data_IF_221566669441
#
_entry.id   IF_221566669441
#
_cell.length_a   1.000
_cell.length_b   1.000
_cell.length_c   1.000
_cell.angle_alpha   90.00
_cell.angle_beta   90.00
_cell.angle_gamma   90.00
#
_symmetry.space_group_name_H-M   'P 1'
#
loop_
_entity.id
_entity.type
_entity.pdbx_description
1 polymer ?
#
# COMPACT_ATOMS: atom_id res chain seq x y z
N UNK A 1 -1.74 8.79 -55.61
CA UNK A 1 -1.61 7.22 -55.69
C UNK A 1 -2.17 7.12 -54.07
N UNK A 2 -3.20 6.10 -53.91
CA UNK A 2 -3.92 5.62 -53.05
C UNK A 2 -2.74 4.06 -52.52
N UNK A 3 -2.50 4.31 -51.39
CA UNK A 3 -1.61 3.21 -50.44
C UNK A 3 -2.54 2.14 -50.62
N UNK A 4 -2.11 0.77 -50.69
CA UNK A 4 -2.33 -0.30 -50.56
C UNK A 4 -1.51 -1.49 -49.41
N UNK A 5 -2.37 -2.67 -48.98
CA UNK A 5 -1.74 -3.31 -48.20
C UNK A 5 -0.29 -3.74 -48.27
N UNK A 6 -0.01 -4.01 -49.86
CA UNK A 6 1.16 -4.47 -50.07
C UNK A 6 2.36 -3.32 -49.82
N UNK A 7 2.03 -2.24 -50.04
CA UNK A 7 3.10 -1.11 -50.33
C UNK A 7 3.44 -1.08 -48.71
N UNK A 8 3.11 -1.49 -47.92
CA UNK A 8 3.69 -1.95 -46.26
C UNK A 8 4.50 -3.52 -46.00
N UNK A 9 4.97 -4.19 -47.12
CA UNK A 9 5.54 -5.42 -46.80
C UNK A 9 7.46 -4.85 -46.47
N UNK A 10 7.46 -4.93 -45.08
CA UNK A 10 8.88 -5.07 -44.79
C UNK A 10 8.85 -3.78 -43.74
N UNK A 11 7.45 -2.96 -43.55
CA UNK A 11 7.09 -2.07 -42.06
C UNK A 11 6.72 -2.99 -40.98
N UNK A 12 7.74 -3.01 -39.48
CA UNK A 12 7.44 -3.81 -38.74
C UNK A 12 6.04 -3.65 -37.87
N UNK A 13 5.13 -4.64 -37.04
CA UNK A 13 4.02 -4.17 -36.33
C UNK A 13 4.44 -3.08 -35.36
N UNK A 14 5.64 -2.46 -34.97
CA UNK A 14 6.36 -1.97 -33.88
C UNK A 14 6.17 -0.60 -34.71
N UNK A 15 6.90 -0.31 -35.70
CA UNK A 15 6.54 0.70 -36.53
C UNK A 15 5.19 1.07 -36.90
N UNK A 16 4.34 0.63 -37.41
CA UNK A 16 2.92 0.91 -37.61
C UNK A 16 2.35 1.14 -36.13
N UNK A 17 1.99 0.36 -35.27
CA UNK A 17 1.63 0.52 -34.31
C UNK A 17 2.06 2.19 -33.40
N UNK A 18 3.62 2.43 -33.64
CA UNK A 18 3.94 4.20 -33.10
C UNK A 18 3.47 4.83 -34.70
N UNK A 19 3.32 4.87 -35.56
CA UNK A 19 2.75 5.61 -36.51
C UNK A 19 1.36 5.97 -36.16
N UNK A 20 0.39 4.93 -35.87
CA UNK A 20 -0.78 5.03 -35.25
C UNK A 20 -1.09 6.18 -34.26
N UNK A 21 -0.13 5.68 -33.27
CA UNK A 21 0.13 6.52 -31.87
C UNK A 21 0.11 8.18 -32.31
N UNK A 22 1.44 7.93 -33.18
CA UNK A 22 2.18 9.36 -33.48
C UNK A 22 1.03 10.00 -34.15
N UNK A 23 -0.06 9.63 -35.34
CA UNK A 23 -0.67 10.36 -36.18
C UNK A 23 -2.20 10.59 -35.03
N UNK A 24 -2.51 10.09 -33.87
CA UNK A 24 -4.05 10.09 -33.40
C UNK A 24 -4.77 8.93 -34.06
N UNK A 25 -4.42 7.72 -34.40
CA UNK A 25 -4.91 7.13 -35.15
C UNK A 25 -5.58 5.72 -34.18
N UNK A 26 -6.74 5.54 -33.96
CA UNK A 26 -6.89 4.60 -33.08
C UNK A 26 -7.51 3.54 -34.74
N UNK A 27 -7.07 2.10 -34.36
CA UNK A 27 -7.60 1.43 -35.34
C UNK A 27 -8.17 0.58 -34.44
N UNK A 28 -9.55 0.49 -35.22
CA UNK A 28 -10.72 -0.41 -34.79
C UNK A 28 -11.02 -1.99 -35.55
N UNK A 29 -10.58 -2.96 -35.08
CA UNK A 29 -10.88 -4.29 -35.11
C UNK A 29 -12.08 -4.59 -35.72
N UNK A 30 -12.48 -5.94 -36.18
CA UNK A 30 -13.88 -6.07 -36.45
C UNK A 30 -15.02 -6.47 -35.89
N UNK A 31 -14.31 -6.62 -34.33
CA UNK A 31 -15.22 -6.32 -33.13
C UNK A 31 -15.62 -5.24 -32.55
N UNK A 32 -14.99 -4.38 -33.23
CA UNK A 32 -15.17 -2.50 -32.87
C UNK A 32 -14.54 -2.40 -32.01
N UNK A 33 -13.63 -3.18 -31.50
CA UNK A 33 -12.71 -2.84 -30.51
C UNK A 33 -11.32 -2.26 -30.56
N UNK A 34 -10.44 -1.46 -30.15
CA UNK A 34 -9.24 -0.84 -30.26
C UNK A 34 -7.98 -2.25 -30.78
N UNK A 35 -7.42 -2.36 -31.85
CA UNK A 35 -6.61 -3.29 -32.54
C UNK A 35 -5.48 -3.24 -32.68
N UNK A 36 -4.44 -4.10 -32.46
CA UNK A 36 -2.92 -3.92 -32.73
C UNK A 36 -2.67 -5.11 -33.70
N UNK A 37 -3.86 -5.08 -34.55
CA UNK A 37 -3.39 -6.12 -35.62
C UNK A 37 -2.90 -5.29 -36.99
N UNK A 38 -1.87 -5.79 -37.25
CA UNK A 38 -1.12 -5.03 -38.53
C UNK A 38 -1.73 -4.49 -39.42
N UNK A 39 -2.86 -5.67 -40.08
CA UNK A 39 -3.94 -5.69 -41.17
C UNK A 39 -4.73 -4.57 -40.68
N UNK A 40 -5.53 -3.95 -39.53
CA UNK A 40 -6.29 -3.11 -39.19
C UNK A 40 -5.81 -2.11 -38.75
N UNK A 41 -4.15 -2.16 -38.51
CA UNK A 41 -3.59 -0.70 -38.25
C UNK A 41 -2.88 -0.29 -39.42
N UNK A 42 -2.59 -1.14 -40.89
CA UNK A 42 -2.29 -0.25 -42.14
C UNK A 42 -3.93 0.01 -42.68
N UNK A 43 -5.00 -0.83 -42.08
CA UNK A 43 -6.05 0.20 -43.34
C UNK A 43 -6.50 1.27 -42.12
N UNK A 44 -6.70 1.71 -40.80
CA UNK A 44 -6.27 2.49 -40.37
C UNK A 44 -5.63 3.90 -40.54
N UNK A 45 -4.12 3.77 -40.63
CA UNK A 45 -3.49 4.76 -41.45
C UNK A 45 -3.87 4.86 -42.70
N UNK A 46 -3.99 3.80 -43.42
CA UNK A 46 -4.66 4.30 -45.24
C UNK A 46 -6.03 5.59 -45.36
N UNK A 47 -6.61 4.76 -44.13
CA UNK A 47 -7.91 6.03 -43.58
C UNK A 47 -7.85 7.44 -43.20
N UNK A 48 -6.48 7.85 -42.28
CA UNK A 48 -6.43 8.82 -42.17
C UNK A 48 -5.37 9.68 -43.09
N UNK A 49 -5.23 9.46 -44.10
CA UNK A 49 -4.45 10.01 -45.28
C UNK A 49 -3.04 9.84 -45.46
N UNK A 50 -2.07 8.66 -44.19
CA UNK A 50 -1.19 8.78 -44.10
C UNK A 50 -0.08 8.55 -45.01
N UNK A 51 0.88 8.69 -45.14
CA UNK A 51 2.16 8.55 -46.89
C UNK A 51 2.97 7.25 -46.42
N UNK A 52 3.32 6.44 -47.29
CA UNK A 52 4.33 5.59 -46.52
C UNK A 52 5.49 6.00 -46.32
N UNK A 53 5.77 7.51 -47.01
CA UNK A 53 7.07 8.14 -46.83
C UNK A 53 6.91 8.60 -44.71
N UNK A 54 5.55 9.06 -44.65
CA UNK A 54 5.37 9.68 -43.31
C UNK A 54 5.48 8.59 -42.29
N UNK A 55 5.18 7.46 -42.51
CA UNK A 55 5.07 6.02 -41.91
C UNK A 55 6.59 5.71 -41.69
N UNK A 56 7.35 5.61 -43.12
CA UNK A 56 8.67 4.91 -42.82
C UNK A 56 9.55 5.87 -42.09
N UNK A 57 9.39 7.40 -42.15
CA UNK A 57 10.06 8.34 -41.53
C UNK A 57 9.74 8.42 -40.18
N UNK A 58 8.72 7.92 -39.63
CA UNK A 58 8.26 7.80 -38.16
C UNK A 58 9.24 6.11 -37.48
N UNK A 59 10.30 6.77 -37.88
CA UNK A 59 11.40 5.43 -37.02
C UNK A 59 10.93 4.69 -36.18
N UNK A 60 10.40 3.18 -35.63
CA UNK A 60 10.43 2.82 -34.24
C UNK A 60 12.12 3.26 -33.94
N UNK A 61 12.18 4.05 -32.62
CA UNK A 61 13.61 3.80 -32.03
C UNK A 61 13.64 2.57 -31.34
N UNK A 62 15.27 2.16 -31.33
CA UNK A 62 15.80 1.38 -30.14
C UNK A 62 15.78 2.17 -29.08
N UNK A 63 15.13 3.33 -29.10
CA UNK A 63 13.94 4.48 -27.85
C UNK A 63 13.24 5.81 -28.55
N UNK A 64 11.90 5.73 -28.11
CA UNK A 64 10.84 6.36 -28.31
C UNK A 64 11.76 7.94 -29.04
N UNK A 65 11.48 8.09 -30.20
CA UNK A 65 11.91 9.92 -30.70
C UNK A 65 10.80 10.78 -31.35
N UNK A 66 10.22 11.58 -30.71
CA UNK A 66 9.35 12.51 -31.02
C UNK A 66 10.08 13.73 -31.36
N UNK A 67 9.53 14.00 -32.82
CA UNK A 67 9.62 14.86 -34.02
C UNK A 67 11.82 15.33 -33.83
N UNK A 68 12.58 14.24 -34.08
CA UNK A 68 13.86 14.54 -33.96
C UNK A 68 14.71 14.78 -33.11
N UNK A 69 13.34 14.98 -31.75
CA UNK A 69 14.35 14.68 -30.02
C UNK A 69 14.12 13.07 -29.75
N UNK A 70 15.70 12.84 -29.42
CA UNK A 70 16.12 11.20 -28.81
C UNK A 70 15.66 11.86 -27.46
N UNK A 71 14.16 10.99 -27.34
CA UNK A 71 13.73 10.90 -25.93
C UNK A 71 14.86 10.71 -24.76
N UNK A 72 16.01 9.48 -24.77
CA UNK A 72 17.08 9.26 -23.96
C UNK A 72 18.02 10.76 -24.28
N UNK A 73 17.68 11.35 -25.11
CA UNK A 73 18.67 12.91 -24.36
C UNK A 73 17.89 13.76 -23.30
N UNK A 74 16.38 13.97 -23.50
CA UNK A 74 15.36 14.28 -23.54
C UNK A 74 14.82 14.13 -21.23
N UNK A 75 15.04 12.56 -21.40
CA UNK A 75 15.26 12.22 -20.17
C UNK A 75 16.38 12.26 -19.70
N UNK A 76 17.52 11.96 -20.35
CA UNK A 76 19.01 12.50 -19.48
C UNK A 76 19.17 13.68 -19.17
N UNK A 77 18.68 14.63 -19.55
CA UNK A 77 19.06 16.12 -19.69
C UNK A 77 17.82 16.53 -18.50
N UNK A 78 16.46 15.79 -18.35
CA UNK A 78 15.49 16.15 -17.77
C UNK A 78 15.94 15.46 -16.17
N UNK A 79 16.59 14.14 -16.36
CA UNK A 79 17.04 13.59 -15.07
C UNK A 79 18.20 14.06 -14.36
N UNK A 80 19.16 14.67 -15.32
CA UNK A 80 20.65 15.66 -14.99
C UNK A 80 20.28 17.23 -14.34
N UNK A 81 18.77 17.61 -15.18
CA UNK A 81 18.29 18.98 -14.47
C UNK A 81 17.95 18.62 -13.12
N UNK A 82 16.84 17.54 -12.82
CA UNK A 82 16.24 16.87 -11.79
C UNK A 82 17.27 16.64 -10.71
N UNK A 83 18.41 15.75 -10.98
CA UNK A 83 20.02 15.79 -9.92
C UNK A 83 21.02 17.11 -9.85
N UNK A 84 20.73 18.24 -10.82
CA UNK A 84 21.19 18.99 -10.66
C UNK A 84 20.46 20.26 -9.33
N UNK A 85 19.08 20.02 -10.25
CA UNK A 85 18.08 20.90 -8.87
C UNK A 85 17.91 19.94 -7.63
N UNK A 86 18.02 18.94 -7.45
CA UNK A 86 17.98 18.29 -6.41
C UNK A 86 19.55 18.33 -5.32
N UNK A 87 20.59 18.64 -5.88
CA UNK A 87 21.95 18.36 -5.18
C UNK A 87 22.03 20.28 -4.61
N UNK A 88 21.81 20.67 -5.37
CA UNK A 88 21.40 22.74 -5.31
C UNK A 88 19.77 22.70 -3.83
N UNK A 89 19.23 22.57 -4.17
CA UNK A 89 18.14 22.51 -3.37
C UNK A 89 18.55 21.44 -1.91
N UNK A 90 19.33 20.29 -2.19
CA UNK A 90 19.70 19.32 -1.05
C UNK A 90 21.06 20.38 -0.24
N UNK A 91 21.84 21.12 -1.10
CA UNK A 91 22.40 22.32 -0.47
C UNK A 91 21.91 23.56 0.03
N UNK A 92 21.07 24.13 -0.46
CA UNK A 92 20.11 25.07 -0.31
C UNK A 92 19.38 24.71 1.33
N UNK A 93 18.95 23.82 1.02
CA UNK A 93 17.95 22.78 2.95
C UNK A 93 19.22 22.59 3.69
N UNK A 94 20.42 22.01 3.45
CA UNK A 94 21.04 22.18 4.45
C UNK A 94 21.82 23.02 5.10
N UNK A 95 21.81 24.21 4.27
CA UNK A 95 22.10 25.68 4.50
C UNK A 95 20.54 26.28 5.35
N UNK A 96 19.80 25.82 4.86
CA UNK A 96 18.40 26.81 5.33
C UNK A 96 18.42 25.79 7.10
N UNK A 97 17.87 24.79 6.73
CA UNK A 97 18.23 24.05 7.87
C UNK A 97 19.45 24.23 8.67
N UNK A 98 20.60 24.36 8.81
CA UNK A 98 21.74 24.49 9.66
C UNK A 98 21.24 26.62 10.11
N UNK A 99 21.36 27.35 9.21
CA UNK A 99 20.56 28.82 9.86
C UNK A 99 19.47 28.87 11.16
N UNK A 100 18.40 27.53 10.49
CA UNK A 100 17.46 27.43 11.67
C UNK A 100 17.67 26.74 12.60
N UNK A 101 18.28 25.53 12.78
CA UNK A 101 18.95 25.02 13.70
C UNK A 101 19.44 26.09 14.57
N UNK A 102 20.32 27.05 14.07
CA UNK A 102 21.50 28.01 14.31
C UNK A 102 20.41 28.93 15.29
N UNK A 103 19.03 29.26 14.69
CA UNK A 103 18.20 30.08 14.93
C UNK A 103 17.33 29.93 16.45
N UNK A 104 17.04 28.29 16.07
CA UNK A 104 16.05 27.62 16.71
C UNK A 104 16.79 27.05 18.28
N UNK A 105 18.27 27.00 18.17
CA UNK A 105 18.87 26.61 19.35
C UNK A 105 19.21 27.75 20.24
N UNK A 106 18.65 29.17 19.89
CA UNK A 106 18.75 30.29 20.80
C UNK A 106 17.87 30.17 21.82
N UNK A 107 16.95 29.16 21.99
CA UNK A 107 15.66 29.69 22.89
C UNK A 107 14.73 28.91 23.16
N UNK A 108 14.48 27.65 21.88
CA UNK A 108 13.24 27.09 22.23
C UNK A 108 13.39 25.42 23.65
N UNK A 109 12.27 24.93 24.18
CA UNK A 109 12.55 24.04 24.51
C UNK A 109 11.98 22.75 23.70
N UNK A 110 12.72 21.50 23.66
CA UNK A 110 12.68 20.48 22.46
C UNK A 110 11.48 19.94 22.14
N UNK A 111 10.22 19.85 22.39
CA UNK A 111 9.16 19.49 21.41
C UNK A 111 8.83 20.33 20.23
N UNK A 112 9.32 21.96 20.30
CA UNK A 112 9.10 22.47 19.24
C UNK A 112 9.99 22.57 18.01
N UNK A 113 10.90 22.05 18.28
CA UNK A 113 12.49 21.96 17.20
C UNK A 113 11.71 20.85 16.21
N UNK A 114 10.95 19.67 16.75
CA UNK A 114 11.00 18.76 15.99
C UNK A 114 9.60 19.14 14.76
N UNK A 115 8.42 19.57 15.46
CA UNK A 115 7.51 20.01 14.45
C UNK A 115 8.13 21.24 13.53
N UNK A 116 8.95 21.86 13.99
CA UNK A 116 9.71 23.40 13.02
C UNK A 116 10.53 22.40 11.90
N UNK A 117 11.39 21.51 12.33
CA UNK A 117 12.02 20.65 11.50
C UNK A 117 11.63 19.76 10.43
N UNK A 118 9.91 19.03 10.99
CA UNK A 118 9.01 18.17 10.25
C UNK A 118 8.55 19.10 9.25
N UNK A 119 8.04 20.41 9.29
CA UNK A 119 7.42 21.38 8.43
C UNK A 119 8.42 22.11 8.02
N UNK A 120 9.63 22.24 8.21
CA UNK A 120 10.96 23.01 6.89
C UNK A 120 10.92 21.68 6.04
N UNK A 121 11.21 20.73 6.45
CA UNK A 121 11.81 19.21 5.85
C UNK A 121 10.55 19.16 4.77
N UNK A 122 9.36 19.59 5.00
CA UNK A 122 8.00 18.76 4.34
C UNK A 122 7.76 20.20 3.10
N UNK A 123 7.85 21.47 3.49
CA UNK A 123 8.13 22.63 2.52
C UNK A 123 8.99 22.74 1.52
N UNK A 124 10.02 22.09 2.12
CA UNK A 124 11.85 21.88 0.90
C UNK A 124 11.37 20.28 0.05
N UNK A 125 10.55 19.54 0.68
CA UNK A 125 9.89 18.79 -0.37
C UNK A 125 9.28 18.33 -1.36
N UNK A 126 7.95 19.94 -1.04
CA UNK A 126 6.97 20.11 -1.72
C UNK A 126 7.01 20.42 -2.90
N UNK A 127 7.91 21.46 -3.87
CA UNK A 127 8.65 21.57 -5.18
C UNK A 127 9.21 20.64 -5.69
N UNK A 128 9.59 19.37 -5.01
CA UNK A 128 10.42 18.21 -6.04
C UNK A 128 8.87 17.37 -5.78
N UNK A 129 7.99 16.81 -4.98
CA UNK A 129 6.81 16.10 -5.11
C UNK A 129 6.24 17.07 -5.75
N UNK A 130 6.06 17.80 -6.27
CA UNK A 130 4.73 18.79 -7.28
C UNK A 130 5.64 18.59 -8.87
N UNK A 131 6.66 18.83 -8.82
CA UNK A 131 7.53 18.60 -10.25
C UNK A 131 7.64 17.14 -10.62
N UNK A 132 7.53 15.86 -9.51
CA UNK A 132 7.78 14.67 -9.90
C UNK A 132 6.03 14.20 -9.84
N UNK A 133 4.86 14.79 -9.49
CA UNK A 133 3.64 14.55 -9.73
C UNK A 133 3.20 15.50 -10.96
N UNK A 134 3.68 16.40 -11.29
CA UNK A 134 3.45 17.13 -12.69
C UNK A 134 4.44 16.07 -14.09
N UNK A 135 5.01 15.57 -13.67
CA UNK A 135 6.01 14.51 -14.71
C UNK A 135 4.97 13.79 -15.29
N UNK A 136 5.33 13.63 -16.54
CA UNK A 136 4.68 12.10 -17.71
C UNK A 136 4.91 10.87 -17.02
N UNK A 137 4.11 10.22 -17.15
CA UNK A 137 3.61 8.68 -16.19
C UNK A 137 4.84 8.11 -16.31
N UNK A 138 5.27 7.84 -17.97
CA UNK A 138 6.21 7.09 -18.11
C UNK A 138 8.49 7.72 -17.24
N UNK A 139 8.02 9.23 -17.04
CA UNK A 139 9.30 9.93 -16.55
C UNK A 139 8.77 8.97 -15.45
N UNK A 140 8.04 9.18 -14.54
CA UNK A 140 7.72 8.44 -13.04
C UNK A 140 7.98 7.64 -13.14
N UNK A 141 7.71 6.46 -13.69
CA UNK A 141 8.09 5.20 -13.84
C UNK A 141 9.44 4.57 -13.88
N UNK A 142 10.34 5.60 -14.71
CA UNK A 142 11.65 5.36 -15.24
C UNK A 142 12.37 5.86 -13.91
N UNK A 143 11.98 7.07 -13.46
CA UNK A 143 12.59 7.52 -12.14
C UNK A 143 12.53 6.87 -10.95
N UNK A 144 11.22 6.12 -10.87
CA UNK A 144 11.16 4.97 -9.80
C UNK A 144 11.72 3.35 -10.37
N UNK A 145 12.28 3.39 -10.97
CA UNK A 145 12.46 2.08 -11.80
C UNK A 145 14.36 2.08 -11.67
N UNK A 146 14.79 3.64 -11.46
CA UNK A 146 16.26 3.72 -11.65
C UNK A 146 16.70 4.38 -10.44
N UNK A 147 15.80 4.48 -9.36
CA UNK A 147 16.51 3.90 -7.76
C UNK A 147 16.99 2.62 -7.40
N UNK A 148 18.38 2.96 -7.04
CA UNK A 148 19.00 2.16 -6.62
C UNK A 148 18.34 0.70 -5.33
N UNK A 149 17.80 -0.11 -5.89
CA UNK A 149 17.02 -0.61 -4.69
C UNK A 149 17.94 -1.68 -4.22
N UNK A 150 18.68 -1.93 -3.08
CA UNK A 150 19.30 -2.35 -2.40
C UNK A 150 18.49 -3.90 -2.13
N UNK A 151 19.54 -5.14 -1.60
CA UNK A 151 18.43 -6.03 -1.15
C UNK A 151 19.62 -6.47 -0.28
N UNK A 152 18.70 -6.95 0.93
CA UNK A 152 19.80 -7.30 2.58
C UNK A 152 19.36 -8.53 2.86
N UNK A 153 19.96 -9.01 3.48
CA UNK A 153 19.67 -10.44 3.63
C UNK A 153 18.32 -10.48 4.81
N UNK A 154 17.39 -11.36 4.69
CA UNK A 154 16.18 -11.81 5.34
C UNK A 154 16.22 -11.37 6.71
N UNK A 155 17.79 -12.20 6.98
CA UNK A 155 17.86 -12.53 8.43
C UNK A 155 17.82 -10.81 9.42
N UNK A 156 18.45 -10.04 8.43
CA UNK A 156 19.45 -8.88 8.96
C UNK A 156 17.93 -8.00 8.91
N UNK A 157 16.93 -7.70 8.52
CA UNK A 157 16.02 -6.86 7.76
C UNK A 157 15.06 -7.38 9.33
N UNK A 158 14.57 -8.42 9.18
CA UNK A 158 13.67 -8.99 10.39
C UNK A 158 13.94 -9.84 11.33
N UNK A 159 15.47 -10.31 11.73
CA UNK A 159 15.17 -11.08 12.51
C UNK A 159 14.78 -12.33 13.00
N UNK A 160 15.16 -12.82 11.52
CA UNK A 160 14.41 -14.21 11.78
C UNK A 160 15.02 -15.15 10.49
N UNK A 161 15.39 -16.57 10.88
CA UNK A 161 16.11 -17.49 10.16
C UNK A 161 15.20 -17.92 8.73
N UNK A 162 15.27 -16.75 7.96
CA UNK A 162 14.79 -16.96 6.46
C UNK A 162 16.08 -16.65 6.26
N UNK A 163 16.44 -18.03 4.86
CA UNK A 163 17.32 -17.80 3.43
C UNK A 163 16.70 -17.05 2.60
N UNK A 164 18.20 -15.79 1.90
CA UNK A 164 17.69 -15.31 0.77
C UNK A 164 17.94 -13.63 1.18
N UNK A 165 17.22 -12.93 0.19
CA UNK A 165 17.21 -11.54 -0.03
C UNK A 165 16.33 -10.95 -0.51
N UNK A 166 15.79 -9.57 0.62
CA UNK A 166 14.34 -8.73 0.60
C UNK A 166 14.77 -7.43 0.00
N UNK A 167 14.37 -6.75 -1.19
CA UNK A 167 14.48 -5.75 -1.63
C UNK A 167 13.69 -4.20 -0.52
N UNK A 168 14.95 -3.46 -0.28
CA UNK A 168 14.50 -2.75 0.52
C UNK A 168 14.63 -1.29 -0.27
N UNK A 169 13.09 -0.15 -0.04
CA UNK A 169 12.85 0.62 -0.58
C UNK A 169 13.24 2.05 -0.21
N UNK A 170 13.50 2.21 0.94
CA UNK A 170 13.75 3.34 1.57
C UNK A 170 14.33 3.24 3.28
N UNK A 171 14.65 4.16 4.10
CA UNK A 171 14.88 4.22 5.53
C UNK A 171 14.08 3.36 6.27
N UNK A 172 14.18 2.74 7.35
CA UNK A 172 13.39 1.50 7.53
C UNK A 172 12.35 2.81 9.20
N UNK A 173 11.33 2.59 8.72
CA UNK A 173 10.31 3.50 9.79
C UNK A 173 9.50 2.82 10.44
N UNK A 174 8.84 3.06 11.93
CA UNK A 174 8.21 2.45 13.12
C UNK A 174 8.23 1.41 13.25
N UNK A 175 9.70 0.89 13.29
CA UNK A 175 9.88 -0.52 13.75
C UNK A 175 9.86 -0.96 15.03
N UNK A 176 8.82 -1.56 15.24
CA UNK A 176 9.05 -2.41 17.14
C UNK A 176 9.97 -3.49 16.78
N UNK A 177 10.99 -3.06 17.63
CA UNK A 177 12.28 -3.90 17.77
C UNK A 177 11.94 -5.57 18.38
N UNK A 178 10.79 -5.58 19.27
CA UNK A 178 10.39 -6.64 19.89
C UNK A 178 9.30 -7.79 19.17
N UNK A 179 9.03 -6.94 17.63
CA UNK A 179 7.67 -7.40 17.12
C UNK A 179 7.96 -9.07 16.59
N UNK A 180 7.16 -9.94 17.46
CA UNK A 180 7.51 -11.66 16.85
C UNK A 180 6.41 -11.74 15.23
N UNK A 181 7.19 -12.27 14.39
CA UNK A 181 6.70 -12.78 13.34
C UNK A 181 6.00 -14.31 13.11
N UNK A 182 5.29 -14.44 12.62
CA UNK A 182 4.80 -15.45 11.99
C UNK A 182 5.54 -15.54 10.39
N UNK A 183 6.34 -16.72 10.63
CA UNK A 183 7.54 -16.68 9.56
C UNK A 183 7.14 -17.44 8.47
N UNK A 184 6.17 -18.07 8.49
CA UNK A 184 5.48 -18.69 7.12
C UNK A 184 5.13 -17.39 6.23
N UNK A 185 3.79 -16.62 7.27
CA UNK A 185 3.54 -15.35 6.71
C UNK A 185 4.49 -14.57 6.03
N UNK A 186 5.30 -14.52 7.12
CA UNK A 186 6.57 -13.49 5.97
C UNK A 186 7.33 -14.12 5.22
N UNK A 187 7.73 -15.23 5.38
CA UNK A 187 8.06 -15.37 3.88
C UNK A 187 7.36 -16.03 2.49
N UNK A 188 5.94 -15.61 2.66
CA UNK A 188 5.05 -15.90 1.78
C UNK A 188 4.80 -14.37 0.78
N UNK A 189 4.76 -13.49 2.24
CA UNK A 189 4.56 -12.16 1.70
C UNK A 189 5.59 -11.36 1.14
N UNK A 190 6.91 -12.02 1.64
CA UNK A 190 8.39 -11.36 0.58
C UNK A 190 8.02 -12.09 -0.52
N UNK A 191 7.74 -13.02 -0.92
CA UNK A 191 7.35 -13.72 -1.93
C UNK A 191 6.92 -13.16 -2.90
N UNK A 192 5.60 -13.07 -2.43
CA UNK A 192 4.59 -12.28 -3.34
C UNK A 192 5.53 -10.60 -3.27
N UNK A 193 5.59 -10.59 -2.42
CA UNK A 193 6.44 -8.61 -2.79
C UNK A 193 7.61 -9.35 -3.95
N UNK A 194 8.08 -9.72 -4.04
CA UNK A 194 9.09 -10.11 -5.35
C UNK A 194 8.54 -10.47 -5.96
N UNK A 195 7.28 -10.78 -6.63
CA UNK A 195 6.66 -11.43 -7.67
C UNK A 195 5.46 -10.48 -8.38
N UNK A 196 5.53 -9.05 -7.11
CA UNK A 196 4.15 -8.29 -7.73
C UNK A 196 2.74 -8.26 -7.26
N UNK A 197 2.94 -9.55 -6.42
CA UNK A 197 1.16 -10.04 -6.22
C UNK A 197 0.69 -9.69 -4.77
N UNK A 198 -0.42 -9.74 -4.22
CA UNK A 198 -1.07 -9.56 -3.21
C UNK A 198 -1.44 -10.49 -2.06
N UNK A 199 -1.21 -10.35 -1.13
CA UNK A 199 -1.55 -11.28 0.38
C UNK A 199 -2.96 -10.84 0.58
N UNK A 200 -3.34 -11.74 1.12
CA UNK A 200 -4.84 -11.87 2.43
C UNK A 200 -4.43 -12.18 3.69
N UNK A 201 -4.19 -11.36 4.34
CA UNK A 201 -4.34 -11.83 6.10
C UNK A 201 -5.27 -12.13 6.42
N UNK A 202 -5.60 -13.26 7.24
CA UNK A 202 -6.71 -13.69 8.10
C UNK A 202 -6.70 -14.32 9.39
N UNK A 203 -7.68 -14.42 9.83
CA UNK A 203 -7.54 -14.58 11.22
C UNK A 203 -8.27 -13.96 12.40
N UNK A 204 -7.87 -14.26 13.25
CA UNK A 204 -9.27 -13.90 14.17
C UNK A 204 -8.89 -12.62 14.82
N UNK A 205 -9.53 -11.41 15.18
CA UNK A 205 -9.55 -10.35 16.33
C UNK A 205 -8.20 -10.55 17.48
N UNK A 206 -6.99 -9.53 16.97
CA UNK A 206 -5.88 -9.36 17.95
C UNK A 206 -4.83 -10.30 17.77
N UNK A 207 -5.10 -11.06 16.28
CA UNK A 207 -3.84 -11.83 16.08
C UNK A 207 -2.67 -11.05 15.14
N UNK A 208 -2.92 -9.77 15.22
CA UNK A 208 -2.15 -8.65 14.61
C UNK A 208 -1.50 -8.44 13.36
N UNK A 209 -2.49 -8.81 12.29
CA UNK A 209 -2.96 -8.52 11.18
C UNK A 209 -2.35 -7.37 10.32
N UNK A 210 -3.07 -6.40 10.99
CA UNK A 210 -2.60 -4.66 10.52
C UNK A 210 -1.11 -4.27 10.76
N UNK A 211 -0.75 -4.96 11.79
CA UNK A 211 0.62 -4.84 13.00
C UNK A 211 1.42 -5.84 11.92
N UNK A 212 1.22 -6.81 11.26
CA UNK A 212 2.06 -7.12 10.13
C UNK A 212 2.12 -6.52 8.93
N UNK A 213 1.14 -5.59 8.60
CA UNK A 213 1.04 -5.32 7.17
C UNK A 213 2.25 -4.15 7.57
N UNK A 214 2.21 -3.36 8.72
CA UNK A 214 2.62 -2.06 9.30
C UNK A 214 4.34 -2.86 9.31
N UNK A 215 4.51 -3.59 10.00
CA UNK A 215 5.82 -4.06 10.26
C UNK A 215 6.89 -4.42 9.01
N UNK A 216 6.40 -4.88 8.07
CA UNK A 216 6.71 -5.16 7.28
C UNK A 216 6.81 -4.30 6.09
N UNK A 217 5.85 -3.30 6.03
CA UNK A 217 6.05 -1.95 5.16
C UNK A 217 7.54 -1.38 5.86
N UNK A 218 6.91 -0.60 7.46
CA UNK A 218 8.33 -0.28 7.91
C UNK A 218 9.85 -0.76 7.84
N UNK A 219 9.82 -2.12 7.73
CA UNK A 219 11.33 -2.70 7.88
C UNK A 219 11.90 -2.65 6.64
N UNK A 220 10.89 -2.45 5.06
CA UNK A 220 11.52 -2.31 4.18
C UNK A 220 11.51 -1.08 3.80
N UNK A 221 11.20 -0.11 4.19
CA UNK A 221 11.47 1.30 3.97
C UNK A 221 10.07 1.84 2.98
N UNK A 222 9.01 0.97 2.92
CA UNK A 222 7.80 0.82 1.93
C UNK A 222 7.12 2.11 2.32
N UNK A 223 6.36 2.57 1.60
CA UNK A 223 5.33 4.13 1.90
C UNK A 223 4.39 3.15 2.37
N UNK A 224 3.21 3.38 3.58
CA UNK A 224 2.24 2.22 4.11
C UNK A 224 0.91 3.67 3.79
N UNK A 225 -0.04 2.62 3.34
CA UNK A 225 -1.42 3.00 3.12
C UNK A 225 -2.19 2.46 4.20
N UNK A 226 -2.67 2.93 5.02
CA UNK A 226 -3.76 2.34 5.63
C UNK A 226 -5.44 2.72 5.25
N UNK A 227 -6.41 1.86 4.86
CA UNK A 227 -7.66 1.93 4.13
C UNK A 227 -8.64 1.11 4.89
N UNK A 228 -9.33 1.76 5.95
CA UNK A 228 -10.23 1.08 6.47
C UNK A 228 -11.59 0.94 5.86
N UNK A 229 -12.28 -0.57 5.62
CA UNK A 229 -12.97 -0.52 4.47
C UNK A 229 -13.98 -1.22 5.09
N UNK A 230 -15.26 -0.53 5.26
CA UNK A 230 -16.64 -1.15 5.91
C UNK A 230 -17.60 -1.30 5.03
N UNK A 231 -19.01 -1.49 5.73
CA UNK A 231 -20.11 -1.37 5.11
C UNK A 231 -20.59 -0.20 4.69
N UNK A 232 -20.15 0.88 4.99
CA UNK A 232 -20.48 2.35 5.03
C UNK A 232 -19.57 2.87 3.97
N UNK A 233 -18.15 2.81 3.85
CA UNK A 233 -17.20 2.91 3.09
C UNK A 233 -17.79 2.82 1.34
N UNK A 234 -17.45 4.58 1.16
CA UNK A 234 -17.82 4.77 -0.69
C UNK A 234 -16.94 5.16 -1.18
N UNK A 235 -17.31 4.83 -2.71
CA UNK A 235 -16.37 4.87 -3.46
C UNK A 235 -15.19 5.48 -3.78
N UNK A 236 -16.35 6.80 -3.02
CA UNK A 236 -15.57 8.52 -3.15
C UNK A 236 -14.53 8.51 -2.11
N UNK A 237 -14.47 8.12 -1.08
CA UNK A 237 -13.68 7.99 -0.05
C UNK A 237 -11.99 7.52 -0.21
N UNK A 238 -12.51 6.34 -0.96
CA UNK A 238 -11.12 5.10 -1.03
C UNK A 238 -10.45 5.53 -2.64
N UNK A 239 -11.30 6.01 -3.71
CA UNK A 239 -10.61 6.30 -5.26
C UNK A 239 -10.08 7.67 -4.77
N UNK A 240 -11.09 8.81 -4.40
CA UNK A 240 -11.34 10.08 -4.60
C UNK A 240 -12.83 10.68 -5.19
N UNK A 241 -12.69 11.95 -5.08
CA UNK A 241 -13.91 12.84 -5.88
C UNK A 241 -13.04 14.24 -5.75
N UNK A 242 -14.14 15.06 -6.49
CA UNK A 242 -13.82 16.05 -6.64
C UNK A 242 -13.80 17.26 -5.55
N UNK A 243 -13.07 17.69 -5.35
CA UNK A 243 -12.71 18.85 -3.67
C UNK A 243 -13.13 20.32 -4.62
N UNK A 244 -13.48 21.28 -3.59
CA UNK A 244 -13.52 22.70 -3.95
C UNK A 244 -12.34 23.24 -3.44
N UNK A 245 -11.56 23.69 -4.55
CA UNK A 245 -9.97 24.74 -4.40
C UNK A 245 -10.57 26.10 -4.37
N UNK A 246 -10.36 27.19 -3.14
CA UNK A 246 -10.24 28.32 -3.99
C UNK A 246 -9.38 28.58 -4.74
N UNK A 247 -9.78 29.44 -6.27
CA UNK A 247 -8.64 29.91 -6.47
C UNK A 247 -7.63 31.08 -6.36
N UNK A 248 -7.45 31.50 -4.89
CA UNK A 248 -7.12 32.73 -4.31
C UNK A 248 -7.61 34.42 -4.75
N UNK A 249 -8.63 34.39 -5.72
CA UNK A 249 -8.92 35.81 -6.40
C UNK A 249 -10.29 35.84 -6.09
N UNK A 250 -10.94 34.87 -4.96
CA UNK A 250 -12.60 34.96 -4.57
C UNK A 250 -12.96 33.90 -5.02
N UNK A 251 -12.39 32.97 -6.48
CA UNK A 251 -13.28 32.11 -6.98
C UNK A 251 -13.29 30.49 -6.44
N UNK A 252 -13.53 29.69 -6.83
CA UNK A 252 -13.95 28.26 -6.61
C UNK A 252 -13.90 27.83 -7.55
N UNK A 253 -12.79 26.39 -7.74
CA UNK A 253 -12.93 25.57 -9.09
C UNK A 253 -13.19 23.89 -8.67
N UNK A 254 -13.61 23.00 -9.16
CA UNK A 254 -13.46 22.02 -8.53
C UNK A 254 -12.44 21.22 -8.82
N UNK A 255 -11.76 20.37 -8.65
CA UNK A 255 -10.56 20.12 -8.63
C UNK A 255 -10.23 18.29 -8.00
N UNK A 256 -10.13 17.15 -8.64
CA UNK A 256 -10.03 16.04 -8.44
C UNK A 256 -8.91 16.13 -7.34
N UNK A 257 -9.10 14.95 -6.47
CA UNK A 257 -8.60 14.84 -5.27
C UNK A 257 -8.70 13.06 -5.37
N UNK A 258 -7.07 12.30 -5.14
CA UNK A 258 -7.10 10.85 -5.02
C UNK A 258 -7.33 10.94 -3.24
N UNK A 259 -8.09 9.47 -3.32
CA UNK A 259 -8.97 8.69 -2.19
C UNK A 259 -7.42 8.47 -1.98
N UNK A 260 -7.15 7.82 -0.68
CA UNK A 260 -6.24 6.74 -0.37
C UNK A 260 -5.64 5.54 -1.26
N UNK A 261 -6.70 4.63 -2.23
CA UNK A 261 -6.14 3.98 -2.84
C UNK A 261 -5.70 4.52 -3.94
N UNK A 262 -6.06 5.56 -4.28
CA UNK A 262 -5.18 6.05 -5.36
C UNK A 262 -3.74 6.66 -5.69
N UNK A 263 -3.92 7.08 -4.00
CA UNK A 263 -2.40 7.70 -3.64
C UNK A 263 -1.28 6.36 -3.39
N UNK A 264 -2.21 5.12 -2.55
CA UNK A 264 -1.16 4.01 -2.62
C UNK A 264 -0.64 3.73 -4.20
N UNK A 265 -2.08 3.92 -5.38
CA UNK A 265 -1.37 3.34 -6.82
C UNK A 265 -0.56 3.86 -7.44
N UNK A 266 -0.51 5.01 -7.27
CA UNK A 266 0.88 6.32 -7.51
C UNK A 266 1.55 6.19 -7.22
N UNK A 267 1.84 5.38 -5.94
CA UNK A 267 3.08 5.61 -4.96
C UNK A 267 3.81 4.33 -5.28
N UNK A 268 5.18 4.32 -6.00
CA UNK A 268 6.23 3.10 -5.95
C UNK A 268 6.58 2.49 -4.56
N UNK A 269 6.70 1.27 -4.89
CA UNK A 269 6.75 0.19 -3.61
C UNK A 269 5.51 0.41 -2.52
N UNK A 270 4.80 0.69 -2.70
CA UNK A 270 4.03 1.27 -1.38
C UNK A 270 2.86 0.06 -1.09
N UNK A 271 2.61 -0.13 0.18
CA UNK A 271 1.74 -0.79 0.67
C UNK A 271 0.62 -0.66 0.47
N UNK A 272 -0.73 -0.76 0.14
CA UNK A 272 -1.81 -0.53 0.81
C UNK A 272 -2.50 -1.52 1.52
N UNK A 273 -2.99 -1.48 2.53
CA UNK A 273 -3.67 -2.14 3.69
C UNK A 273 -4.87 -2.49 3.52
N UNK A 274 -6.15 -2.82 3.03
CA UNK A 274 -7.36 -2.78 2.97
C UNK A 274 -7.84 -3.26 4.37
N UNK A 275 -8.11 -2.62 5.39
CA UNK A 275 -8.02 -3.50 6.86
C UNK A 275 -9.50 -3.39 6.92
N UNK A 276 -9.77 -4.81 7.43
CA UNK A 276 -11.61 -5.16 7.58
C UNK A 276 -12.59 -5.25 6.32
N UNK A 277 -11.52 -6.00 5.76
CA UNK A 277 -12.07 -6.13 4.23
C UNK A 277 -13.21 -7.12 4.01
N UNK A 278 -13.38 -7.82 4.76
CA UNK A 278 -14.78 -8.80 5.06
C UNK A 278 -16.19 -8.52 5.53
N UNK A 279 -16.11 -7.02 6.47
CA UNK A 279 -17.06 -6.02 6.52
C UNK A 279 -17.51 -5.03 5.34
N UNK A 280 -16.84 -5.01 4.20
CA UNK A 280 -17.30 -4.23 3.46
C UNK A 280 -18.62 -4.76 2.37
N UNK A 281 -19.15 -3.87 1.79
CA UNK A 281 -20.24 -4.55 0.52
C UNK A 281 -19.84 -4.72 -0.78
N UNK A 282 -19.86 -5.81 -1.14
CA UNK A 282 -19.63 -6.65 -2.21
C UNK A 282 -19.18 -5.33 -3.80
N UNK A 283 -20.37 -4.41 -3.49
CA UNK A 283 -20.63 -3.97 -4.66
C UNK A 283 -19.84 -2.72 -4.58
N UNK A 284 -19.56 -2.34 -3.16
CA UNK A 284 -18.48 -0.79 -2.76
C UNK A 284 -17.32 -1.21 -3.79
N UNK A 285 -17.00 -2.90 -3.53
CA UNK A 285 -15.42 -3.06 -3.61
C UNK A 285 -15.45 -3.61 -5.21
N UNK A 286 -15.84 -3.19 -6.32
CA UNK A 286 -15.88 -3.57 -7.83
C UNK A 286 -14.73 -3.22 -8.41
N UNK A 287 -14.42 -1.84 -7.79
CA UNK A 287 -13.60 -0.93 -8.79
C UNK A 287 -12.50 -1.50 -8.04
N UNK A 288 -12.60 -2.32 -6.75
CA UNK A 288 -10.93 -2.96 -5.86
C UNK A 288 -10.70 -4.31 -6.96
N UNK A 289 -11.95 -4.58 -7.75
CA UNK A 289 -11.03 -6.24 -9.06
C UNK A 289 -10.58 -5.62 -9.71
N UNK A 290 -10.53 -4.61 -10.14
CA UNK A 290 -9.97 -3.86 -11.84
C UNK A 290 -8.19 -3.54 -10.85
N UNK A 291 -8.48 -2.16 -9.71
CA UNK A 291 -7.02 -2.04 -9.52
C UNK A 291 -6.30 -3.38 -8.13
N UNK A 292 -6.92 -4.17 -7.42
CA UNK A 292 -6.04 -5.39 -7.11
C UNK A 292 -5.82 -6.39 -8.54
N UNK A 293 -5.92 -6.19 -9.67
CA UNK A 293 -5.25 -6.94 -10.84
C UNK A 293 -3.97 -6.65 -11.16
N UNK A 294 -3.46 -7.53 -11.58
CA UNK A 294 -1.65 -7.65 -11.29
C UNK A 294 -1.36 -6.16 -13.21
N UNK A 295 -0.59 -5.44 -12.79
CA UNK A 295 -0.48 -4.66 -14.24
C UNK A 295 -1.21 -3.58 -15.00
N UNK A 296 -2.64 -3.48 -13.66
CA UNK A 296 -3.64 -2.89 -14.25
C UNK A 296 -3.80 -1.78 -14.37
N UNK A 297 -4.55 -0.92 -14.94
CA UNK A 297 -4.56 0.15 -15.34
C UNK A 297 -5.73 0.37 -14.77
N UNK A 298 -5.99 2.17 -14.40
CA UNK A 298 -7.55 2.19 -13.46
C UNK A 298 -7.93 3.97 -14.34
N UNK A 299 -8.76 4.04 -14.70
CA UNK A 299 -9.59 5.23 -15.74
C UNK A 299 -10.28 5.71 -14.90
N UNK A 300 -9.79 6.91 -14.15
CA UNK A 300 -10.41 7.67 -13.32
C UNK A 300 -11.55 8.48 -14.04
N UNK A 301 -12.50 8.02 -13.86
CA UNK A 301 -14.33 8.36 -14.04
C UNK A 301 -14.29 9.45 -14.72
N UNK A 302 -13.81 10.63 -13.74
CA UNK A 302 -14.16 11.94 -13.48
C UNK A 302 -13.04 13.13 -14.55
N UNK A 303 -12.18 12.69 -14.44
CA UNK A 303 -10.89 12.90 -15.30
C UNK A 303 -10.36 13.05 -16.37
N UNK A 304 -10.65 11.25 -16.90
CA UNK A 304 -10.53 10.78 -18.13
C UNK A 304 -9.18 10.01 -17.65
N UNK A 305 -8.60 10.21 -16.71
CA UNK A 305 -6.87 9.88 -16.95
C UNK A 305 -6.93 8.76 -16.42
N UNK A 306 -6.10 7.66 -17.58
CA UNK A 306 -5.23 6.52 -16.76
C UNK A 306 -4.36 6.71 -15.78
N UNK A 307 -4.53 6.05 -14.99
CA UNK A 307 -3.40 5.52 -14.10
C UNK A 307 -2.84 4.12 -13.91
N UNK A 308 -1.27 3.82 -14.31
CA UNK A 308 -0.87 2.98 -13.99
C UNK A 308 -0.55 2.56 -12.36
N UNK A 309 -0.40 1.06 -12.84
CA UNK A 309 -0.45 0.64 -10.89
C UNK A 309 1.21 1.01 -11.06
N UNK A 310 2.43 1.65 -10.00
CA UNK A 310 3.51 1.99 -9.42
C UNK A 310 4.16 0.72 -9.15
N UNK A 311 5.52 0.42 -9.62
CA UNK A 311 6.31 -0.50 -9.59
C UNK A 311 6.48 -0.70 -7.85
N UNK A 312 6.24 -2.20 -7.79
CA UNK A 312 6.46 -2.51 -6.43
C UNK A 312 5.09 -2.44 -5.26
N UNK A 313 4.25 -1.62 -6.05
CA UNK A 313 3.41 -1.31 -4.65
C UNK A 313 1.92 -2.64 -4.99
N UNK A 314 1.76 -3.37 -3.61
CA UNK A 314 0.81 -3.94 -3.79
C UNK A 314 -0.53 -3.98 -2.93
N UNK A 315 -0.95 -4.81 -2.46
CA UNK A 315 -1.65 -4.73 -1.63
C UNK A 315 -2.25 -6.09 -0.68
N UNK A 316 -1.95 -5.39 0.72
CA UNK A 316 -2.34 -6.47 1.67
C UNK A 316 -4.02 -6.40 1.97
N UNK A 317 -4.87 -7.40 2.16
CA UNK A 317 -6.19 -7.43 2.89
C UNK A 317 -6.10 -8.15 4.00
N UNK A 318 -6.96 -7.02 5.06
CA UNK A 318 -6.69 -7.53 6.65
C UNK A 318 -8.48 -8.20 6.83
N UNK A 319 -8.61 -9.52 6.89
CA UNK A 319 -9.89 -9.86 7.15
C UNK A 319 -10.05 -10.80 8.37
N UNK A 320 -11.05 -10.70 9.28
CA UNK A 320 -11.26 -12.15 10.07
C UNK A 320 -11.57 -13.30 9.47
N UNK A 321 -12.32 -12.99 8.25
CA UNK A 321 -12.61 -14.39 7.51
C UNK A 321 -11.70 -14.54 6.22
N UNK A 322 -11.63 -15.97 5.53
CA UNK A 322 -10.17 -15.97 4.24
C UNK A 322 -11.50 -15.63 3.06
N UNK A 323 -12.27 -14.93 2.97
CA UNK A 323 -13.38 -14.60 2.24
C UNK A 323 -14.75 -15.17 2.12
N UNK A 324 -14.69 -16.11 2.30
CA UNK A 324 -16.20 -16.85 2.44
C UNK A 324 -17.14 -16.64 3.09
N UNK A 325 -16.70 -15.00 4.15
CA UNK A 325 -17.85 -15.53 4.95
C UNK A 325 -17.95 -15.94 6.56
N UNK A 326 -18.53 -16.03 7.28
CA UNK A 326 -18.39 -16.20 8.29
C UNK A 326 -19.93 -17.47 8.71
N UNK A 327 -19.01 -18.79 8.20
CA UNK A 327 -19.83 -19.81 8.48
C UNK A 327 -19.94 -20.37 9.93
N UNK A 328 -19.24 -20.16 10.58
CA UNK A 328 -19.48 -20.33 12.21
C UNK A 328 -20.71 -19.20 12.84
N UNK A 329 -21.07 -18.43 12.71
CA UNK A 329 -21.76 -17.49 13.10
C UNK A 329 -20.97 -16.68 14.05
N UNK A 330 -19.87 -16.77 14.42
CA UNK A 330 -18.95 -16.02 15.49
C UNK A 330 -18.24 -14.25 15.40
N UNK A 331 -18.72 -14.09 14.10
CA UNK A 331 -18.30 -13.05 13.66
C UNK A 331 -19.21 -12.15 12.68
N UNK A 332 -20.38 -11.55 13.52
CA UNK A 332 -21.91 -10.96 13.04
C UNK A 332 -20.96 -10.00 12.14
N UNK A 333 -21.90 -9.94 10.79
CA UNK A 333 -21.61 -8.85 10.24
C UNK A 333 -20.39 -8.94 8.78
N UNK A 334 -19.88 -9.83 9.22
CA UNK A 334 -18.50 -10.19 8.03
C UNK A 334 -19.28 -11.30 6.98
N UNK A 335 -19.39 -10.53 5.28
CA UNK A 335 -19.82 -11.05 4.21
C UNK A 335 -18.84 -11.78 3.45
N UNK A 336 -19.83 -12.84 2.83
CA UNK A 336 -18.97 -13.60 1.73
C UNK A 336 -18.64 -12.43 0.72
N UNK A 337 -16.94 -12.34 0.24
CA UNK A 337 -16.70 -11.58 -0.52
C UNK A 337 -16.51 -12.29 -1.89
N UNK A 338 -16.46 -11.44 -3.06
CA UNK A 338 -16.85 -11.78 -4.28
C UNK A 338 -15.33 -12.76 -4.58
N UNK A 339 -15.56 -13.77 -5.02
CA UNK A 339 -14.68 -14.78 -5.72
C UNK A 339 -13.13 -14.10 -6.56
N UNK A 340 -13.99 -12.88 -7.82
CA UNK A 340 -13.23 -12.22 -8.16
C UNK A 340 -12.30 -11.30 -7.62
N UNK A 341 -12.91 -10.36 -6.62
CA UNK A 341 -11.58 -10.05 -5.65
C UNK A 341 -10.45 -11.04 -5.04
N UNK A 342 -11.43 -11.93 -4.55
CA UNK A 342 -10.31 -13.02 -3.70
C UNK A 342 -8.97 -13.65 -4.68
N UNK A 343 -9.47 -13.71 -6.21
CA UNK A 343 -8.85 -13.99 -7.31
C UNK A 343 -7.77 -13.45 -7.45
N UNK A 344 -7.46 -11.73 -6.82
CA UNK A 344 -6.44 -10.81 -6.71
C UNK A 344 -5.28 -10.90 -6.07
N UNK A 345 -5.68 -12.17 -4.53
CA UNK A 345 -4.54 -12.11 -4.00
C UNK A 345 -4.18 -13.41 -4.34
N UNK A 346 -2.74 -13.90 -4.02
CA UNK A 346 -2.36 -14.79 -4.46
C UNK A 346 -1.86 -15.85 -3.22
N UNK A 347 -2.07 -15.64 -1.98
CA UNK A 347 -2.11 -16.81 -0.61
C UNK A 347 -3.00 -15.48 0.08
N UNK A 348 -3.03 -16.63 1.16
CA UNK A 348 -4.10 -16.30 2.42
C UNK A 348 -3.59 -16.67 3.62
N UNK A 349 -2.29 -16.66 3.85
CA UNK A 349 -1.76 -16.54 5.60
C UNK A 349 -2.82 -16.12 6.56
N UNK A 350 -3.05 -17.43 7.58
CA UNK A 350 -3.72 -17.18 8.46
C UNK A 350 -2.82 -17.36 9.79
N UNK A 351 -3.35 -15.62 10.57
CA UNK A 351 -2.41 -15.38 11.35
C UNK A 351 -2.77 -15.97 12.83
N UNK A 352 -2.24 -16.59 13.30
CA UNK A 352 -2.98 -17.37 14.65
C UNK A 352 -2.06 -16.59 16.20
N UNK A 353 -2.76 -16.58 17.13
CA UNK A 353 -2.44 -16.13 18.27
C UNK A 353 -0.45 -16.79 18.45
N UNK A 354 0.29 -15.69 19.08
CA UNK A 354 1.49 -16.52 19.10
C UNK A 354 1.66 -17.83 20.11
N UNK A 355 2.26 -18.30 19.77
CA UNK A 355 2.77 -19.24 21.04
C UNK A 355 2.72 -18.71 22.58
N UNK A 356 2.18 -19.42 23.61
CA UNK A 356 1.78 -18.88 25.30
C UNK A 356 3.41 -18.06 25.51
N UNK A 357 4.48 -19.02 25.31
CA UNK A 357 6.17 -18.57 25.73
C UNK A 357 6.25 -17.10 24.89
N UNK A 358 6.31 -17.42 23.63
CA UNK A 358 6.43 -16.15 23.15
C UNK A 358 5.67 -14.99 23.17
N UNK A 359 4.40 -15.34 23.73
CA UNK A 359 3.39 -14.04 24.13
C UNK A 359 3.97 -13.59 25.99
N UNK A 360 4.34 -14.42 26.34
CA UNK A 360 4.67 -14.30 27.92
C UNK A 360 6.20 -13.21 27.83
N UNK A 361 7.19 -13.85 26.82
CA UNK A 361 7.98 -13.25 26.58
C UNK A 361 8.79 -11.54 26.02
N UNK A 362 7.20 -11.54 25.03
CA UNK A 362 6.82 -10.05 24.70
C UNK A 362 6.49 -8.89 26.16
N UNK A 363 5.62 -9.61 26.99
CA UNK A 363 4.68 -9.00 27.83
C UNK A 363 6.02 -8.26 28.81
N UNK A 364 7.04 -9.10 29.36
CA UNK A 364 8.13 -9.50 30.08
C UNK A 364 9.12 -8.23 29.46
N UNK A 365 9.32 -8.38 27.88
CA UNK A 365 10.22 -7.47 27.37
C UNK A 365 9.97 -5.92 27.24
N UNK A 366 7.95 -5.86 27.53
CA UNK A 366 7.63 -4.67 27.74
C UNK A 366 7.15 -4.47 29.06
N UNK A 367 7.91 -5.02 30.01
CA UNK A 367 8.16 -4.46 31.48
C UNK A 367 7.32 -5.21 32.71
N UNK A 368 6.69 -6.04 32.02
CA UNK A 368 5.99 -7.08 33.23
C UNK A 368 6.62 -8.16 33.73
N UNK A 369 6.39 -8.71 35.43
CA UNK A 369 6.95 -9.34 36.19
C UNK A 369 6.59 -10.84 35.39
N UNK A 370 7.60 -11.63 35.06
CA UNK A 370 7.21 -13.11 35.06
C UNK A 370 6.24 -13.64 35.24
N UNK A 371 6.08 -13.48 36.54
CA UNK A 371 4.93 -14.12 37.21
C UNK A 371 3.25 -13.49 36.58
N UNK A 372 3.33 -12.44 36.83
CA UNK A 372 2.11 -11.46 36.39
C UNK A 372 2.18 -12.01 34.75
N UNK A 373 2.86 -11.87 33.97
CA UNK A 373 2.95 -12.34 32.41
C UNK A 373 2.53 -13.89 32.27
N UNK A 374 2.72 -14.56 32.73
CA UNK A 374 2.88 -15.95 32.90
C UNK A 374 1.41 -16.35 33.27
N UNK A 375 0.80 -15.88 34.42
CA UNK A 375 -0.85 -16.17 34.78
C UNK A 375 -1.85 -15.23 33.99
N UNK A 376 -1.37 -14.27 33.34
CA UNK A 376 -2.22 -13.64 32.42
C UNK A 376 -2.25 -14.13 31.12
N UNK A 377 -1.38 -14.76 30.98
CA UNK A 377 -1.26 -15.91 29.62
C UNK A 377 -2.44 -16.90 29.87
N UNK A 378 -2.09 -17.30 30.65
CA UNK A 378 -2.84 -18.60 31.26
C UNK A 378 -4.09 -18.17 31.04
N UNK A 379 -4.42 -17.43 32.07
CA UNK A 379 -6.20 -17.40 31.40
C UNK A 379 -6.79 -16.59 30.30
N UNK A 380 -5.88 -16.26 29.16
CA UNK A 380 -5.75 -16.16 27.55
C UNK A 380 -6.51 -17.13 27.33
N UNK A 381 -5.50 -18.36 27.61
CA UNK A 381 -5.46 -19.44 27.03
C UNK A 381 -6.60 -20.20 27.60
N UNK A 382 -7.79 -19.75 28.34
CA UNK A 382 -8.52 -20.69 28.76
C UNK A 382 -9.64 -19.78 28.18
N UNK A 383 -9.63 -18.28 28.22
CA UNK A 383 -10.62 -17.45 27.22
C UNK A 383 -10.50 -18.03 25.73
N UNK A 384 -9.70 -18.78 25.32
CA UNK A 384 -9.58 -18.85 24.13
C UNK A 384 -9.97 -19.93 23.61
N UNK A 385 -10.14 -21.26 24.26
CA UNK A 385 -10.39 -22.08 24.70
C UNK A 385 -12.30 -22.19 25.03
N UNK A 386 -12.31 -21.08 25.23
CA UNK A 386 -13.59 -20.94 25.38
C UNK A 386 -14.97 -19.95 23.64
N UNK A 387 -14.12 -20.16 23.24
CA UNK A 387 -14.15 -19.39 21.65
C UNK A 387 -15.17 -20.49 21.45
N UNK A 388 -16.90 -20.06 20.46
CA UNK A 388 -17.79 -20.93 20.08
C UNK A 388 -18.55 -21.76 20.83
N UNK A 389 -18.09 -21.01 22.30
CA UNK A 389 -19.12 -21.61 23.13
C UNK A 389 -19.36 -20.38 24.03
N UNK A 390 -18.66 -20.19 25.32
CA UNK A 390 -19.24 -19.27 26.50
C UNK A 390 -18.77 -17.67 26.47
N UNK A 391 -17.57 -17.58 25.47
CA UNK A 391 -17.23 -16.67 24.83
C UNK A 391 -16.91 -16.12 22.88
N UNK A 392 -17.49 -15.35 22.41
CA UNK A 392 -17.21 -15.20 21.20
C UNK A 392 -16.04 -14.62 20.16
N UNK A 393 -15.23 -13.69 21.52
CA UNK A 393 -13.95 -12.94 21.15
C UNK A 393 -12.96 -13.67 22.54
N UNK A 394 -11.50 -13.96 22.48
CA UNK A 394 -10.73 -14.05 23.28
C UNK A 394 -10.30 -12.13 23.33
N UNK A 395 -9.61 -12.00 24.47
CA UNK A 395 -9.08 -10.67 24.86
C UNK A 395 -7.63 -11.22 23.96
N UNK A 396 -7.07 -9.85 23.40
CA UNK A 396 -6.10 -9.48 22.61
C UNK A 396 -4.53 -9.03 23.25
N UNK A 397 -3.61 -9.19 22.73
CA UNK A 397 -2.53 -8.21 23.12
C UNK A 397 -2.56 -7.12 23.59
N UNK A 398 -3.26 -6.43 22.71
CA UNK A 398 -3.33 -4.90 23.19
C UNK A 398 -4.28 -4.85 24.53
N UNK A 399 -4.84 -5.54 24.72
CA UNK A 399 -6.02 -5.98 26.20
C UNK A 399 -4.59 -6.74 27.62
N UNK A 400 -3.88 -6.88 27.10
CA UNK A 400 -2.59 -7.76 27.99
C UNK A 400 -2.06 -6.47 28.58
N UNK A 401 -1.23 -5.71 27.27
CA UNK A 401 -0.53 -4.57 27.57
C UNK A 401 -1.43 -3.15 28.08
N UNK A 402 -2.59 -3.60 28.22
CA UNK A 402 -3.41 -2.25 29.05
C UNK A 402 -3.64 -2.74 30.58
N UNK A 403 -3.82 -4.62 30.60
CA UNK A 403 -3.38 -4.77 32.16
C UNK A 403 -2.44 -4.87 32.47
N UNK A 404 -0.96 -5.16 32.32
CA UNK A 404 0.22 -4.87 32.34
C UNK A 404 0.10 -3.31 32.93
N UNK A 405 -0.03 -2.01 32.20
CA UNK A 405 -0.06 -0.76 32.78
C UNK A 405 -0.59 -0.27 33.58
N UNK A 406 -2.01 -1.54 34.35
CA UNK A 406 -2.77 -0.98 35.14
C UNK A 406 -2.72 -2.15 36.49
N UNK A 407 -1.66 -2.95 36.62
CA UNK A 407 -1.68 -4.47 37.43
C UNK A 407 -1.17 -3.51 38.58
N UNK A 408 -0.55 -2.74 38.49
CA UNK A 408 -0.01 -1.98 40.00
C UNK A 408 -0.71 -1.51 40.72
N UNK A 409 -2.20 -1.26 40.20
CA UNK A 409 -3.39 -0.62 41.03
C UNK A 409 -4.30 -1.92 41.59
N UNK A 410 -3.84 -3.10 41.31
CA UNK A 410 -4.16 -4.40 41.66
C UNK A 410 -5.03 -5.50 40.24
N UNK A 411 -4.35 -6.54 40.59
CA UNK A 411 -5.07 -7.15 39.32
C UNK A 411 -6.31 -7.68 39.32
N UNK A 412 -7.47 -7.69 39.70
CA UNK A 412 -8.65 -7.59 39.97
C UNK A 412 -9.26 -6.23 39.11
N UNK A 413 -8.76 -5.09 39.66
CA UNK A 413 -9.14 -3.93 38.81
C UNK A 413 -8.87 -3.64 37.61
N UNK A 414 -7.51 -4.26 37.70
CA UNK A 414 -6.76 -4.35 36.38
C UNK A 414 -7.50 -5.20 35.20
N UNK A 415 -7.75 -6.44 35.24
CA UNK A 415 -8.78 -6.99 34.82
C UNK A 415 -9.92 -6.41 34.09
N UNK A 416 -10.59 -5.87 35.49
CA UNK A 416 -12.15 -5.17 35.01
C UNK A 416 -11.75 -4.30 34.06
N UNK A 417 -10.95 -3.42 34.17
CA UNK A 417 -10.93 -2.05 33.43
C UNK A 417 -10.31 -2.18 31.93
N UNK A 418 -9.02 -3.54 31.81
CA UNK A 418 -8.93 -3.55 30.72
C UNK A 418 -9.37 -4.79 29.72
N UNK A 419 -10.36 -5.33 30.46
CA UNK A 419 -10.92 -6.45 29.69
C UNK A 419 -12.22 -6.71 29.92
N UNK A 420 -12.70 -6.61 31.34
CA UNK A 420 -14.50 -7.19 31.42
C UNK A 420 -14.84 -6.23 30.56
N UNK A 421 -14.75 -4.53 31.37
CA UNK A 421 -15.73 -3.13 30.66
C UNK A 421 -15.40 -3.12 29.47
N UNK A 422 -14.98 -3.90 28.09
CA UNK A 422 -14.87 -4.13 27.03
C UNK A 422 -15.29 -4.67 26.28
N UNK A 423 -16.05 -5.97 27.25
CA UNK A 423 -16.33 -7.39 26.25
C UNK A 423 -17.92 -6.67 26.72
N UNK A 424 -18.96 -7.44 25.35
CA UNK A 424 -21.03 -7.48 25.71
C UNK A 424 -20.71 -7.79 27.35
N UNK A 425 -21.83 -7.03 27.73
CA UNK A 425 -22.31 -7.46 29.21
C UNK A 425 -22.63 -9.11 28.87
N UNK A 426 -22.96 -9.82 28.20
CA UNK A 426 -22.80 -10.93 28.39
C UNK A 426 -22.19 -12.14 28.98
N UNK A 427 -21.05 -11.44 28.55
CA UNK A 427 -19.89 -12.16 28.63
C UNK A 427 -19.00 -11.60 30.03
N UNK A 428 -19.15 -10.82 30.52
CA UNK A 428 -18.37 -10.46 31.28
C UNK A 428 -18.45 -10.82 32.93
N UNK A 429 -19.11 -11.66 32.93
CA UNK A 429 -19.42 -12.50 34.51
C UNK A 429 -18.66 -13.69 34.01
N UNK A 430 -18.57 -14.43 32.90
CA UNK A 430 -17.69 -15.73 32.45
C UNK A 430 -16.27 -15.41 32.33
N UNK A 431 -16.13 -13.76 32.33
CA UNK A 431 -14.59 -13.59 31.94
C UNK A 431 -13.81 -12.79 33.34
N UNK A 432 -15.13 -12.68 34.57
CA UNK A 432 -14.32 -12.58 36.07
C UNK A 432 -14.42 -14.07 36.61
N UNK A 433 -15.23 -15.01 36.10
CA UNK A 433 -14.48 -16.23 36.57
C UNK A 433 -13.50 -17.16 36.17
N UNK A 434 -13.65 -16.80 34.42
CA UNK A 434 -12.14 -17.50 34.00
C UNK A 434 -11.30 -16.59 35.16
N UNK A 435 -10.85 -15.32 34.93
CA UNK A 435 -9.66 -14.83 35.59
C UNK A 435 -9.57 -15.25 37.15
N UNK A 436 -10.69 -15.21 37.62
CA UNK A 436 -10.71 -15.73 39.12
C UNK A 436 -10.20 -17.20 39.72
N UNK A 437 -10.58 -18.13 38.68
CA UNK A 437 -10.09 -19.42 38.33
C UNK A 437 -8.72 -19.63 38.41
N UNK A 438 -8.05 -18.87 37.23
CA UNK A 438 -6.87 -19.19 36.64
C UNK A 438 -5.68 -18.32 36.98
N UNK A 439 -5.65 -16.87 37.79
CA UNK A 439 -4.93 -16.15 37.40
C UNK A 439 -4.27 -16.16 38.67
N UNK A 440 -4.55 -16.63 39.94
CA UNK A 440 -4.22 -16.93 41.45
C UNK A 440 -2.72 -17.80 41.40
#
# INVERSE_FOLDING_TARGET
>A
MALKLKDFDGVTSGTLLNAAICLGVQPIGANGLPSTRDDELVAALIKSGATLATIKAIRPPASPAVAGIKVDEVVNAAVSALESKLRSHVGDIKSDMQDSINQAVGGIKAPDVTAAVNAAVAAAFKPISDAFQAAPVAVQTRIAASIPRQRKPIADVFGVAIAGDCEIWGEPYGVDQDYVWDVRALALALRDADQGQNVWLWGMKGTGKTTFAQQFAGRLGRPFFLVPVDGTTEKSEVIGDNGIKGDGKGGTSSVWQDGAILQAYRTPGAICLLDEVDHARADNLTTLHTLCSKGSTYRVPKTGEIIHRAPGMMFFGAANTNGTGDESGEYGGTKAQNAALCDRFAHFPKLTFMPEQQEIDLLVKRGAPVDVATKLINVFKRCRAEVGGSLNEPPSLRRAFAFIESVDLGADYAWEVSIVNNAPAVYQETLRQLFAAHYN
#
